data_IF_819707692807
#
_entry.id   IF_819707692807
#
_cell.length_a   1.000
_cell.length_b   1.000
_cell.length_c   1.000
_cell.angle_alpha   90.00
_cell.angle_beta   90.00
_cell.angle_gamma   90.00
#
_symmetry.space_group_name_H-M   'P 1'
#
loop_
_entity.id
_entity.type
_entity.pdbx_description
1 polymer ?
#
# COMPACT_ATOMS: atom_id res chain seq x y z
N UNK A 1 -3.68 -11.63 -31.86
CA UNK A 1 -4.06 -11.13 -33.06
C UNK A 1 -5.38 -11.44 -33.31
N UNK A 2 -6.32 -10.77 -33.57
CA UNK A 2 -7.59 -10.46 -34.04
C UNK A 2 -7.90 -11.27 -35.31
N UNK A 3 -9.34 -12.19 -35.33
CA UNK A 3 -9.48 -13.26 -36.23
C UNK A 3 -9.55 -12.53 -37.17
N UNK A 4 -10.04 -13.32 -38.64
CA UNK A 4 -10.27 -12.75 -39.69
C UNK A 4 -11.31 -12.14 -40.26
N UNK A 5 -12.43 -12.47 -39.36
CA UNK A 5 -13.71 -11.78 -38.76
C UNK A 5 -13.73 -10.41 -38.00
N UNK A 6 -13.49 -10.27 -37.01
CA UNK A 6 -12.95 -9.40 -36.11
C UNK A 6 -11.53 -8.09 -37.16
N UNK A 7 -11.39 -8.81 -38.12
CA UNK A 7 -10.46 -8.10 -38.49
C UNK A 7 -10.78 -7.04 -39.81
N UNK A 8 -11.78 -7.68 -40.16
CA UNK A 8 -13.12 -7.25 -41.38
C UNK A 8 -13.85 -5.37 -40.78
N UNK A 9 -13.75 -5.80 -39.15
CA UNK A 9 -14.46 -4.81 -38.78
C UNK A 9 -14.09 -3.67 -38.48
N UNK A 10 -13.04 -3.48 -38.71
CA UNK A 10 -11.47 -2.18 -38.25
C UNK A 10 -11.81 -1.49 -39.52
N UNK A 11 -12.40 -0.11 -39.48
CA UNK A 11 -12.35 1.03 -40.36
C UNK A 11 -11.74 1.52 -41.18
N UNK A 12 -10.04 1.42 -40.28
CA UNK A 12 -9.04 2.31 -40.59
C UNK A 12 -8.02 1.22 -39.20
N UNK A 13 -7.23 1.13 -39.74
CA UNK A 13 -5.56 0.36 -39.86
C UNK A 13 -4.29 1.02 -39.81
N UNK A 14 -3.80 1.19 -38.47
CA UNK A 14 -2.51 1.70 -38.26
C UNK A 14 -1.74 0.33 -38.14
N UNK A 15 -0.25 0.34 -38.63
CA UNK A 15 0.55 -0.76 -38.69
C UNK A 15 1.86 -0.12 -37.95
N UNK A 16 2.28 -0.48 -36.80
CA UNK A 16 3.52 0.07 -36.55
C UNK A 16 4.67 -1.04 -36.60
N UNK A 17 6.04 -1.25 -36.69
CA UNK A 17 7.00 -1.87 -36.54
C UNK A 17 8.12 -0.85 -36.27
N UNK A 18 9.31 -1.35 -34.99
CA UNK A 18 10.00 -0.70 -34.61
C UNK A 18 10.24 0.85 -34.03
N UNK A 19 8.75 1.37 -34.06
CA UNK A 19 8.64 2.63 -33.71
C UNK A 19 8.18 3.75 -35.07
N UNK A 20 8.09 3.10 -36.27
CA UNK A 20 8.17 3.59 -37.97
C UNK A 20 6.17 2.73 -38.14
N UNK A 21 5.89 3.29 -38.63
CA UNK A 21 4.82 3.37 -39.06
C UNK A 21 4.97 2.88 -40.79
N UNK A 22 4.85 1.61 -41.16
CA UNK A 22 4.32 0.56 -42.12
C UNK A 22 3.26 0.83 -42.70
N UNK A 23 2.07 1.11 -42.35
CA UNK A 23 0.84 1.71 -43.16
C UNK A 23 -0.22 2.04 -42.22
N UNK A 24 -0.54 3.18 -42.78
CA UNK A 24 -1.93 3.99 -42.20
C UNK A 24 -3.19 3.78 -43.41
N UNK A 25 -4.22 3.19 -43.32
CA UNK A 25 -5.11 2.69 -44.30
C UNK A 25 -6.52 2.59 -43.80
N UNK A 26 -7.58 1.94 -44.61
CA UNK A 26 -8.41 1.25 -44.64
C UNK A 26 -8.38 -0.10 -44.78
N UNK A 27 -8.11 -1.21 -44.14
CA UNK A 27 -8.58 -2.84 -44.22
C UNK A 27 -8.75 -3.87 -45.51
N UNK A 28 -9.22 -2.91 -46.42
CA UNK A 28 -9.51 -2.90 -47.86
C UNK A 28 -7.94 -2.94 -48.49
N UNK A 29 -7.86 -1.60 -48.55
CA UNK A 29 -6.50 -1.59 -48.98
C UNK A 29 -5.22 -1.80 -48.56
N UNK A 30 -5.03 -2.57 -47.11
CA UNK A 30 -4.11 -3.50 -47.09
C UNK A 30 -3.42 -3.92 -48.14
N UNK A 31 -3.96 -5.13 -48.72
CA UNK A 31 -3.71 -5.95 -49.85
C UNK A 31 -2.92 -5.48 -50.98
N UNK A 32 -4.02 -4.55 -51.34
CA UNK A 32 -3.45 -3.88 -52.58
C UNK A 32 -2.00 -3.27 -51.97
N UNK A 33 -2.22 -2.20 -51.31
CA UNK A 33 -0.56 -1.75 -51.18
C UNK A 33 0.78 -2.92 -50.73
N UNK A 34 0.28 -3.71 -50.00
CA UNK A 34 1.39 -4.94 -49.63
C UNK A 34 1.72 -5.28 -51.23
N UNK A 35 0.87 -5.91 -52.01
CA UNK A 35 0.92 -6.67 -53.39
C UNK A 35 1.79 -5.13 -54.41
N UNK A 36 1.53 -4.37 -53.99
CA UNK A 36 1.94 -2.68 -54.52
C UNK A 36 3.79 -3.31 -54.12
N UNK A 37 4.21 -3.28 -53.12
CA UNK A 37 5.51 -3.90 -52.81
C UNK A 37 5.81 -4.76 -52.62
N UNK A 38 5.48 -5.48 -53.51
CA UNK A 38 5.87 -7.15 -53.71
C UNK A 38 5.85 -7.78 -53.02
N UNK A 39 4.88 -7.91 -52.29
CA UNK A 39 4.40 -8.88 -50.77
C UNK A 39 2.82 -9.20 -51.51
N UNK A 40 2.68 -10.68 -51.85
CA UNK A 40 1.72 -11.54 -51.72
C UNK A 40 1.15 -12.20 -51.13
N UNK A 41 -0.36 -11.90 -50.32
CA UNK A 41 -0.73 -12.82 -49.52
C UNK A 41 -0.90 -14.21 -49.71
N UNK A 42 -0.57 -15.29 -49.30
CA UNK A 42 -1.13 -16.41 -49.49
C UNK A 42 -2.69 -16.78 -49.65
N UNK A 43 -3.16 -17.60 -50.61
CA UNK A 43 -4.54 -17.88 -50.54
C UNK A 43 -4.62 -18.63 -49.27
N UNK A 44 -5.94 -18.22 -48.65
CA UNK A 44 -6.94 -18.65 -47.44
C UNK A 44 -5.98 -18.06 -46.34
N UNK A 45 -4.96 -17.68 -46.55
CA UNK A 45 -4.07 -16.86 -45.23
C UNK A 45 -4.80 -15.48 -44.69
N UNK A 46 -4.49 -15.84 -43.15
CA UNK A 46 -5.21 -13.91 -42.78
C UNK A 46 -4.65 -13.16 -42.84
N UNK A 47 -5.30 -12.18 -43.50
CA UNK A 47 -4.59 -10.58 -43.67
C UNK A 47 -4.01 -10.34 -42.52
N UNK A 48 -4.52 -10.39 -40.94
CA UNK A 48 -4.13 -9.31 -40.31
C UNK A 48 -2.57 -10.21 -39.51
N UNK A 49 -2.62 -11.97 -39.82
CA UNK A 49 -1.37 -12.59 -39.54
C UNK A 49 -0.26 -12.14 -40.56
N UNK A 50 -0.69 -11.92 -41.43
CA UNK A 50 0.20 -11.54 -42.87
C UNK A 50 1.00 -10.53 -42.47
N UNK A 51 0.40 -9.12 -41.92
CA UNK A 51 0.62 -7.97 -41.99
C UNK A 51 1.62 -7.60 -40.90
N UNK A 52 1.26 -8.57 -40.06
CA UNK A 52 2.26 -8.88 -38.68
C UNK A 52 4.02 -9.57 -38.81
N UNK A 53 3.54 -10.55 -39.73
CA UNK A 53 4.91 -11.38 -40.49
C UNK A 53 5.53 -10.34 -41.34
N UNK A 54 4.96 -10.11 -42.16
CA UNK A 54 5.92 -8.73 -42.94
C UNK A 54 6.16 -7.72 -41.74
N UNK A 55 5.78 -7.06 -40.72
CA UNK A 55 6.18 -6.18 -39.74
C UNK A 55 7.05 -6.64 -38.89
N UNK A 56 7.14 -8.69 -38.50
CA UNK A 56 8.36 -8.93 -37.97
C UNK A 56 9.75 -9.20 -38.75
N UNK A 57 9.68 -9.06 -40.18
CA UNK A 57 10.84 -9.06 -40.73
C UNK A 57 10.42 -10.19 -41.73
N UNK A 58 9.70 -11.13 -41.78
CA UNK A 58 9.80 -12.63 -42.21
C UNK A 58 9.64 -12.89 -43.63
N UNK A 59 9.64 -11.61 -44.17
CA UNK A 59 9.33 -11.45 -45.69
C UNK A 59 10.55 -10.44 -46.15
N UNK A 60 11.39 -10.63 -45.44
CA UNK A 60 12.71 -9.41 -45.89
C UNK A 60 12.89 -8.51 -45.15
N UNK A 61 13.79 -7.63 -45.82
CA UNK A 61 14.19 -6.02 -45.37
C UNK A 61 12.98 -5.85 -46.22
N UNK A 62 12.22 -5.28 -46.55
CA UNK A 62 11.03 -4.79 -47.17
C UNK A 62 10.15 -3.18 -46.10
N UNK A 63 10.72 -3.01 -44.65
CA UNK A 63 10.65 -2.23 -43.45
C UNK A 63 10.59 -0.81 -44.39
N UNK A 64 12.16 -0.93 -44.66
CA UNK A 64 12.28 0.60 -44.90
C UNK A 64 11.17 1.34 -46.37
N UNK A 65 11.00 0.36 -47.10
CA UNK A 65 10.03 0.48 -48.42
C UNK A 65 8.51 0.86 -47.88
N UNK A 66 8.32 0.04 -47.17
CA UNK A 66 7.17 0.10 -46.70
C UNK A 66 6.54 1.59 -45.79
N UNK A 67 7.50 2.19 -45.09
CA UNK A 67 7.57 3.14 -44.15
C UNK A 67 7.92 4.63 -45.22
N UNK A 68 8.25 4.96 -46.12
CA UNK A 68 8.67 5.70 -46.87
C UNK A 68 7.23 5.66 -47.58
N UNK A 69 6.78 4.27 -48.25
CA UNK A 69 5.13 4.46 -49.10
C UNK A 69 4.36 5.11 -48.34
N UNK A 70 4.41 4.67 -47.18
CA UNK A 70 3.16 5.14 -45.99
C UNK A 70 3.69 6.98 -45.31
N UNK A 71 4.72 7.55 -45.29
CA UNK A 71 5.20 8.83 -45.46
C UNK A 71 4.46 9.47 -46.11
N UNK A 72 4.54 8.95 -48.38
CA UNK A 72 4.33 9.71 -48.70
C UNK A 72 2.74 9.43 -48.57
N UNK A 73 1.68 8.59 -48.63
CA UNK A 73 0.42 8.04 -48.90
C UNK A 73 -0.22 8.95 -47.48
N UNK A 74 0.30 9.34 -46.68
CA UNK A 74 0.07 10.20 -45.23
C UNK A 74 -0.02 11.41 -45.44
N UNK A 75 0.65 12.47 -46.20
CA UNK A 75 0.79 13.25 -46.78
C UNK A 75 -0.26 13.53 -48.05
N UNK A 76 -0.65 12.87 -48.54
CA UNK A 76 -1.56 12.60 -49.74
C UNK A 76 -2.79 12.50 -49.28
N UNK A 77 -2.89 11.78 -48.45
CA UNK A 77 -4.52 11.65 -47.34
C UNK A 77 -4.75 13.33 -47.11
N UNK A 78 -4.19 13.93 -46.45
CA UNK A 78 -4.00 15.34 -46.12
C UNK A 78 -4.17 16.45 -46.92
N UNK A 79 -3.66 16.42 -48.21
CA UNK A 79 -3.97 17.46 -49.23
C UNK A 79 -4.74 17.33 -49.99
N UNK A 80 -4.94 15.55 -50.65
CA UNK A 80 -6.37 15.20 -51.44
C UNK A 80 -7.62 15.29 -51.17
N UNK A 81 -7.84 14.96 -49.53
CA UNK A 81 -9.26 14.90 -49.57
C UNK A 81 -10.08 16.40 -49.34
N UNK A 82 -9.25 17.58 -48.83
CA UNK A 82 -9.46 18.80 -48.83
C UNK A 82 -9.66 19.23 -50.40
N UNK A 83 -8.55 19.21 -50.92
CA UNK A 83 -8.58 19.94 -52.50
C UNK A 83 -9.70 19.92 -53.55
N UNK A 84 -9.92 18.15 -53.86
CA UNK A 84 -10.85 18.07 -54.83
C UNK A 84 -12.25 18.45 -54.75
N UNK A 85 -13.00 18.71 -53.81
CA UNK A 85 -13.67 19.18 -53.71
C UNK A 85 -13.90 20.70 -54.20
N UNK A 86 -13.20 21.57 -53.92
CA UNK A 86 -12.94 22.70 -54.00
C UNK A 86 -12.73 23.48 -55.57
N UNK A 87 -12.08 22.16 -56.25
CA UNK A 87 -11.86 22.21 -57.28
C UNK A 87 -12.85 22.15 -58.77
N UNK A 88 -14.26 22.14 -58.34
CA UNK A 88 -15.20 21.85 -59.51
C UNK A 88 -16.17 22.98 -59.63
N UNK A 89 -15.82 24.58 -58.80
CA UNK A 89 -16.55 25.61 -58.83
C UNK A 89 -15.54 26.52 -59.67
N UNK A 90 -15.47 26.91 -60.43
CA UNK A 90 -14.70 28.28 -61.56
C UNK A 90 -15.24 29.01 -60.39
N UNK A 91 -14.17 29.81 -59.69
CA UNK A 91 -14.48 31.78 -59.38
C UNK A 91 -13.67 31.97 -58.42
N UNK A 92 -12.67 32.71 -58.88
CA UNK A 92 -11.71 33.71 -58.38
C UNK A 92 -10.66 33.87 -57.10
N UNK A 93 -9.14 33.77 -57.46
CA UNK A 93 -8.13 34.10 -56.19
C UNK A 93 -8.57 35.39 -55.60
N UNK A 94 -8.43 35.04 -54.40
CA UNK A 94 -7.62 35.35 -53.29
C UNK A 94 -7.99 34.91 -51.56
N UNK A 95 -7.25 34.90 -51.09
CA UNK A 95 -7.19 34.42 -49.85
C UNK A 95 -7.44 32.15 -49.57
N UNK A 96 -6.18 31.85 -48.99
CA UNK A 96 -6.32 30.32 -48.49
C UNK A 96 -7.10 30.67 -47.24
N UNK A 97 -8.36 30.24 -47.34
CA UNK A 97 -9.51 29.31 -46.06
C UNK A 97 -8.87 28.28 -46.36
N UNK A 98 -7.96 27.74 -45.36
CA UNK A 98 -7.56 26.26 -44.82
C UNK A 98 -8.23 25.38 -44.87
N UNK A 99 -9.24 24.54 -45.11
CA UNK A 99 -10.40 23.77 -45.23
C UNK A 99 -9.69 23.01 -44.04
N UNK A 100 -9.73 23.87 -42.51
CA UNK A 100 -8.41 22.31 -41.78
C UNK A 100 -10.04 21.38 -41.61
N UNK A 101 -9.84 19.65 -41.52
CA UNK A 101 -9.97 18.80 -40.98
C UNK A 101 -11.35 19.62 -39.48
N UNK A 102 -12.43 19.55 -39.27
CA UNK A 102 -12.43 20.24 -37.88
C UNK A 102 -12.02 19.16 -37.01
N UNK A 103 -10.22 19.69 -36.41
CA UNK A 103 -9.61 19.33 -35.58
C UNK A 103 -11.10 20.10 -34.45
N UNK A 104 -10.95 18.54 -33.98
CA UNK A 104 -12.33 18.68 -32.73
C UNK A 104 -12.01 19.50 -32.02
N UNK A 105 -12.99 21.07 -32.29
CA UNK A 105 -12.63 21.83 -31.20
C UNK A 105 -12.46 21.93 -30.05
N UNK A 106 -11.62 22.63 -29.46
CA UNK A 106 -10.95 22.71 -28.04
C UNK A 106 -12.49 23.09 -27.35
N UNK A 107 -13.75 23.08 -27.27
CA UNK A 107 -15.11 22.68 -26.74
C UNK A 107 -15.56 21.55 -26.92
N UNK A 108 -15.26 20.72 -28.12
CA UNK A 108 -15.81 19.32 -27.72
C UNK A 108 -14.73 18.38 -26.67
N UNK A 109 -13.82 18.59 -26.40
CA UNK A 109 -13.38 18.10 -25.28
C UNK A 109 -14.12 18.60 -24.08
N UNK A 110 -13.99 19.90 -23.72
CA UNK A 110 -14.57 20.29 -22.17
C UNK A 110 -15.73 19.37 -21.80
N UNK A 111 -16.26 18.63 -22.04
CA UNK A 111 -17.57 18.09 -21.37
C UNK A 111 -17.09 16.98 -20.25
N UNK A 112 -15.70 16.97 -19.50
CA UNK A 112 -15.10 16.47 -18.31
C UNK A 112 -14.67 16.95 -17.97
N UNK A 113 -15.66 17.54 -17.07
CA UNK A 113 -15.17 18.64 -15.98
C UNK A 113 -14.77 17.39 -14.49
N UNK A 114 -13.62 17.22 -13.71
CA UNK A 114 -13.60 16.51 -13.09
C UNK A 114 -14.35 16.95 -11.70
N UNK A 115 -14.63 15.35 -10.98
CA UNK A 115 -15.68 15.58 -9.96
C UNK A 115 -15.23 16.54 -9.01
N UNK A 116 -15.97 17.26 -7.80
CA UNK A 116 -15.14 17.96 -7.01
C UNK A 116 -14.88 16.91 -5.65
N UNK A 117 -13.56 17.27 -4.79
CA UNK A 117 -12.72 16.66 -4.23
C UNK A 117 -13.93 15.92 -3.20
N UNK A 118 -14.38 16.45 -2.51
CA UNK A 118 -15.71 15.80 -1.51
C UNK A 118 -16.63 14.93 -2.17
N UNK A 119 -17.21 14.67 -3.34
CA UNK A 119 -17.95 14.42 -4.21
C UNK A 119 -17.19 12.45 -4.38
N UNK A 120 -15.81 13.16 -4.84
CA UNK A 120 -14.86 11.69 -4.78
C UNK A 120 -14.13 10.57 -3.57
N UNK A 121 -14.18 11.77 -2.51
CA UNK A 121 -13.75 11.03 -1.19
C UNK A 121 -15.67 10.55 -0.58
N UNK A 122 -16.61 11.08 -0.62
CA UNK A 122 -17.57 10.01 0.09
C UNK A 122 -18.28 8.94 -1.11
N UNK A 123 -17.73 8.87 -2.12
CA UNK A 123 -17.46 7.85 -2.98
C UNK A 123 -16.58 6.76 -2.58
N UNK A 124 -15.43 7.08 -2.01
CA UNK A 124 -14.63 6.46 -1.86
C UNK A 124 -14.16 5.99 -1.05
N UNK A 125 -14.27 6.43 0.34
CA UNK A 125 -15.59 6.23 1.68
C UNK A 125 -16.08 5.17 2.05
N UNK A 126 -17.38 5.15 0.98
CA UNK A 126 -18.51 4.50 0.92
C UNK A 126 -17.57 3.05 0.55
N UNK A 127 -17.02 3.30 -0.61
CA UNK A 127 -16.63 1.83 -1.02
C UNK A 127 -15.31 1.49 -0.27
N UNK A 128 -14.65 2.03 0.18
CA UNK A 128 -13.34 1.60 1.02
C UNK A 128 -14.01 0.90 2.42
N UNK A 129 -15.33 1.61 3.00
CA UNK A 129 -15.63 0.79 4.21
C UNK A 129 -16.84 -0.70 3.26
N UNK A 130 -17.02 -0.71 2.32
CA UNK A 130 -17.74 -1.79 2.19
C UNK A 130 -17.26 -2.90 1.68
N UNK A 131 -15.82 -2.73 1.15
CA UNK A 131 -15.02 -3.53 0.87
C UNK A 131 -14.13 -3.98 2.01
N UNK A 132 -13.90 -3.44 3.08
CA UNK A 132 -13.24 -4.18 4.52
C UNK A 132 -14.87 -4.74 5.21
N UNK A 133 -15.62 -4.37 5.65
CA UNK A 133 -17.01 -5.10 5.50
C UNK A 133 -17.23 -6.25 5.10
N UNK A 134 -17.62 -6.84 3.50
CA UNK A 134 -18.13 -7.34 3.02
C UNK A 134 -16.86 -8.32 2.60
N UNK A 135 -15.58 -8.51 3.14
CA UNK A 135 -14.33 -9.00 3.16
C UNK A 135 -14.17 -9.97 4.73
N UNK A 136 -14.79 -10.93 4.38
CA UNK A 136 -14.81 -11.97 5.99
C UNK A 136 -13.74 -12.02 6.16
N UNK A 137 -12.66 -11.93 5.23
CA UNK A 137 -11.81 -13.42 5.59
C UNK A 137 -10.79 -12.13 5.96
N UNK A 138 -10.75 -10.82 5.82
CA UNK A 138 -9.90 -9.48 6.60
C UNK A 138 -10.49 -9.11 8.26
N UNK A 139 -11.86 -8.95 8.01
CA UNK A 139 -12.65 -8.49 9.30
C UNK A 139 -12.69 -9.49 10.40
N UNK A 140 -13.43 -10.73 9.83
CA UNK A 140 -14.07 -11.99 10.90
C UNK A 140 -12.44 -12.54 11.43
N UNK A 141 -11.56 -12.91 10.79
CA UNK A 141 -10.41 -13.57 11.25
C UNK A 141 -10.13 -12.78 11.98
N UNK A 142 -9.51 -11.63 11.69
CA UNK A 142 -8.27 -10.63 12.68
C UNK A 142 -9.03 -10.82 14.40
N UNK A 143 -10.84 -10.36 13.85
CA UNK A 143 -11.71 -10.18 15.44
C UNK A 143 -11.17 -11.58 16.16
N UNK A 144 -11.13 -12.37 15.33
CA UNK A 144 -11.52 -13.80 15.55
C UNK A 144 -9.93 -14.57 16.64
N UNK A 145 -8.84 -13.64 15.74
CA UNK A 145 -7.28 -13.83 16.29
C UNK A 145 -7.40 -13.22 17.65
N UNK A 146 -7.62 -11.94 17.64
CA UNK A 146 -7.41 -10.75 19.05
C UNK A 146 -8.19 -11.45 19.99
N UNK A 147 -9.33 -12.17 19.19
CA UNK A 147 -10.08 -12.94 20.71
C UNK A 147 -9.58 -14.08 21.51
N UNK A 148 -8.90 -14.94 20.59
CA UNK A 148 -8.52 -16.29 20.80
C UNK A 148 -7.20 -16.34 21.59
N UNK A 149 -6.30 -15.24 21.06
CA UNK A 149 -4.91 -14.99 21.37
C UNK A 149 -4.86 -14.02 22.65
N UNK A 150 -5.93 -13.52 22.70
CA UNK A 150 -5.94 -12.76 24.21
C UNK A 150 -6.02 -13.25 25.09
N UNK A 151 -7.51 -14.57 24.73
CA UNK A 151 -7.76 -15.54 25.98
C UNK A 151 -6.55 -16.54 26.35
N UNK A 152 -6.27 -17.12 25.51
CA UNK A 152 -4.74 -17.91 25.60
C UNK A 152 -3.51 -17.44 26.08
N UNK A 153 -3.65 -16.07 25.74
CA UNK A 153 -2.30 -15.49 27.33
C UNK A 153 -2.79 -15.25 28.22
N UNK A 154 -3.78 -15.07 28.31
CA UNK A 154 -4.99 -14.35 29.15
C UNK A 154 -4.73 -15.51 30.53
N UNK A 155 -5.14 -16.98 29.99
CA UNK A 155 -5.25 -18.00 31.10
C UNK A 155 -3.79 -18.62 31.18
N UNK A 156 -2.86 -18.12 30.16
CA UNK A 156 -1.59 -18.59 30.55
C UNK A 156 -0.53 -18.19 31.42
N UNK A 157 -0.82 -16.47 31.62
CA UNK A 157 -0.60 -15.65 32.63
C UNK A 157 -1.52 -15.42 33.82
N UNK A 158 -2.38 -16.38 33.91
CA UNK A 158 -3.90 -15.67 34.92
C UNK A 158 -3.21 -15.76 36.28
N UNK A 159 -3.70 -14.10 37.05
CA UNK A 159 -3.38 -13.81 37.96
C UNK A 159 -1.78 -13.52 38.48
N UNK A 160 -1.08 -13.03 37.41
CA UNK A 160 0.32 -12.87 37.78
C UNK A 160 0.45 -11.39 38.02
N UNK A 161 -0.41 -10.17 37.84
CA UNK A 161 -0.08 -8.74 37.95
C UNK A 161 0.29 -8.69 39.02
N UNK A 162 -0.36 -8.95 40.40
CA UNK A 162 -0.19 -8.64 41.79
C UNK A 162 1.23 -9.29 42.13
N UNK A 163 1.84 -10.53 41.60
CA UNK A 163 2.99 -10.93 42.23
C UNK A 163 3.98 -10.89 42.08
N UNK A 164 4.74 -10.59 43.39
CA UNK A 164 6.39 -10.02 42.89
C UNK A 164 6.89 -11.38 42.51
N UNK A 165 6.86 -12.80 42.80
CA UNK A 165 7.30 -13.94 42.71
C UNK A 165 7.85 -14.17 40.88
N UNK A 166 6.67 -13.57 40.24
CA UNK A 166 6.30 -13.40 38.53
C UNK A 166 6.39 -12.39 38.04
N UNK A 167 7.23 -11.53 38.55
CA UNK A 167 7.37 -10.05 37.65
C UNK A 167 8.00 -10.50 36.28
N UNK A 168 9.20 -11.07 36.27
CA UNK A 168 9.77 -11.62 35.13
C UNK A 168 8.91 -12.15 33.77
N UNK A 169 7.88 -12.93 33.66
CA UNK A 169 7.10 -13.60 33.81
C UNK A 169 5.84 -12.12 32.93
N UNK A 170 5.63 -11.82 34.03
CA UNK A 170 4.50 -9.92 33.62
C UNK A 170 5.23 -9.64 33.22
N UNK A 171 6.61 -8.93 33.05
CA UNK A 171 7.23 -8.50 32.16
C UNK A 171 7.45 -9.23 30.59
N UNK A 172 7.55 -10.65 30.72
CA UNK A 172 7.29 -11.10 29.05
C UNK A 172 5.81 -11.25 28.72
N UNK A 173 5.23 -11.41 30.04
CA UNK A 173 3.45 -10.94 29.06
C UNK A 173 3.81 -9.67 28.12
N UNK A 174 3.70 -8.73 28.73
CA UNK A 174 3.74 -7.42 28.27
C UNK A 174 5.03 -7.67 26.57
N UNK A 175 5.85 -8.08 26.52
CA UNK A 175 6.70 -8.50 25.66
C UNK A 175 5.63 -8.51 24.36
N UNK A 176 4.94 -10.12 25.03
CA UNK A 176 4.73 -11.12 24.13
C UNK A 176 3.33 -10.15 23.33
N UNK A 177 2.45 -9.02 24.73
CA UNK A 177 1.31 -8.33 23.97
C UNK A 177 1.87 -7.73 22.99
N UNK A 178 3.24 -6.83 22.82
CA UNK A 178 3.67 -6.12 21.79
C UNK A 178 4.29 -6.81 20.51
N UNK A 179 4.58 -7.87 20.81
CA UNK A 179 4.91 -8.62 19.71
C UNK A 179 3.59 -8.93 18.77
N UNK A 180 2.62 -9.30 19.37
CA UNK A 180 1.47 -9.83 18.89
C UNK A 180 0.67 -9.04 18.27
N UNK A 181 0.53 -7.65 18.98
CA UNK A 181 -0.22 -6.25 18.16
C UNK A 181 0.80 -5.57 16.94
N UNK A 182 2.00 -5.96 17.01
CA UNK A 182 2.83 -5.55 15.98
C UNK A 182 2.48 -6.24 14.75
N UNK A 183 2.62 -8.02 15.02
CA UNK A 183 1.99 -8.67 13.93
C UNK A 183 0.99 -8.68 13.43
N UNK A 184 0.15 -8.34 14.38
CA UNK A 184 -1.25 -8.27 14.01
C UNK A 184 -2.04 -6.82 12.90
N UNK A 185 -1.24 -5.89 13.58
CA UNK A 185 -1.07 -4.52 13.00
C UNK A 185 -0.86 -4.45 11.83
N UNK A 186 0.47 -5.19 11.18
CA UNK A 186 1.45 -5.02 9.97
C UNK A 186 1.04 -6.22 9.14
N UNK A 187 1.26 -7.58 9.53
CA UNK A 187 0.80 -8.32 8.17
C UNK A 187 -0.43 -8.43 7.38
N UNK A 188 -1.60 -8.58 7.40
CA UNK A 188 -2.45 -8.58 7.40
C UNK A 188 -3.24 -7.08 6.34
N UNK A 189 -1.97 -6.05 6.11
CA UNK A 189 -2.20 -4.87 5.75
C UNK A 189 -1.01 -5.24 4.32
N UNK A 190 0.01 -5.61 4.87
CA UNK A 190 1.11 -6.39 3.84
C UNK A 190 0.75 -7.05 2.67
N UNK A 191 -0.14 -7.93 2.97
CA UNK A 191 -0.87 -9.07 2.16
C UNK A 191 -1.80 -7.72 0.94
N UNK A 192 -2.84 -7.43 1.75
CA UNK A 192 -3.72 -6.76 0.83
C UNK A 192 -3.37 -5.96 0.44
N UNK A 193 -2.47 -4.59 0.72
CA UNK A 193 -2.34 -3.16 0.18
C UNK A 193 -1.68 -3.27 -1.15
N UNK A 194 -0.91 -3.97 -1.26
CA UNK A 194 -0.10 -4.02 -2.89
C UNK A 194 -1.52 -4.27 -4.04
N UNK A 195 -1.91 -4.90 -3.74
CA UNK A 195 -3.48 -5.43 -4.54
C UNK A 195 -4.11 -4.52 -4.92
N UNK A 196 -4.72 -3.57 -3.91
CA UNK A 196 -5.03 -2.28 -3.92
C UNK A 196 -4.52 -0.92 -4.42
N UNK A 197 -3.09 -1.43 -4.32
CA UNK A 197 -2.26 -0.07 -4.36
C UNK A 197 -2.21 -0.39 -5.88
N UNK A 198 -2.33 -0.92 -6.67
CA UNK A 198 -2.17 -1.48 -7.98
C UNK A 198 -3.81 -1.16 -8.50
N UNK A 199 -4.90 -1.53 -7.93
CA UNK A 199 -6.16 -0.86 -8.59
C UNK A 199 -5.89 0.66 -8.57
N UNK A 200 -5.58 0.91 -7.18
CA UNK A 200 -5.56 2.52 -7.54
C UNK A 200 -4.80 3.09 -8.48
N UNK A 201 -3.44 2.33 -8.85
CA UNK A 201 -2.84 3.21 -10.10
C UNK A 201 -3.52 2.62 -11.32
N UNK A 202 -4.41 2.00 -11.46
CA UNK A 202 -4.70 1.89 -13.18
C UNK A 202 -5.91 3.01 -12.92
N UNK A 203 -6.99 3.23 -11.78
CA UNK A 203 -8.37 3.94 -12.00
C UNK A 203 -7.34 5.57 -11.72
N UNK A 204 -6.20 5.38 -10.55
CA UNK A 204 -5.16 7.23 -11.11
C UNK A 204 -5.04 7.48 -12.82
N UNK A 205 -4.34 6.04 -13.48
CA UNK A 205 -4.10 6.67 -14.52
C UNK A 205 -5.17 6.92 -15.25
N UNK A 206 -6.76 6.63 -14.70
CA UNK A 206 -7.82 7.00 -15.91
C UNK A 206 -8.33 8.21 -15.37
N UNK A 207 -7.68 8.69 -14.50
CA UNK A 207 -8.30 10.20 -14.07
C UNK A 207 -9.97 10.11 -13.47
N UNK A 208 -9.92 8.83 -12.58
CA UNK A 208 -11.22 9.08 -12.29
C UNK A 208 -11.03 9.60 -10.59
N UNK A 209 -10.24 9.65 -9.95
CA UNK A 209 -10.28 10.34 -8.74
C UNK A 209 -8.74 10.59 -8.46
N UNK A 210 -8.76 11.76 -7.07
CA UNK A 210 -7.10 12.33 -7.03
C UNK A 210 -6.96 11.19 -5.68
N UNK A 211 -5.10 11.10 -5.97
CA UNK A 211 -4.16 10.38 -5.02
C UNK A 211 -4.77 10.96 -3.17
N UNK A 212 -4.87 12.32 -2.94
CA UNK A 212 -5.44 12.76 -1.72
C UNK A 212 -6.74 12.12 -1.21
N UNK A 213 -7.64 11.97 -2.17
CA UNK A 213 -9.33 11.56 -1.67
C UNK A 213 -9.23 10.17 -1.45
N UNK A 214 -8.33 9.01 -1.94
CA UNK A 214 -8.11 8.07 -1.74
C UNK A 214 -7.09 7.71 -0.54
N UNK A 215 -6.54 8.07 -0.64
CA UNK A 215 -5.37 7.82 0.73
C UNK A 215 -6.14 8.76 2.02
N UNK A 216 -7.21 9.85 2.15
CA UNK A 216 -7.59 9.99 3.07
C UNK A 216 -9.08 9.32 3.54
N UNK A 217 -9.40 9.04 2.41
CA UNK A 217 -10.76 7.99 2.39
C UNK A 217 -10.26 6.51 2.97
N UNK A 218 -9.13 6.15 2.54
CA UNK A 218 -8.84 4.75 3.09
C UNK A 218 -8.05 5.11 4.85
N UNK A 219 -7.67 5.53 4.92
CA UNK A 219 -6.81 6.23 6.54
C UNK A 219 -8.30 6.65 7.13
N UNK A 220 -9.11 7.25 7.01
CA UNK A 220 -10.21 7.29 7.84
C UNK A 220 -11.15 6.21 8.10
N UNK A 221 -11.20 5.37 6.90
CA UNK A 221 -12.25 4.17 6.98
C UNK A 221 -11.93 2.77 7.99
N UNK A 222 -9.85 2.78 7.73
CA UNK A 222 -9.32 1.83 8.48
C UNK A 222 -9.14 2.55 10.09
N UNK A 223 -9.36 3.62 10.66
CA UNK A 223 -8.74 4.06 11.42
C UNK A 223 -9.88 3.32 12.76
N UNK A 224 -11.21 3.65 12.75
CA UNK A 224 -11.58 2.90 13.77
C UNK A 224 -11.57 1.25 13.97
N UNK A 225 -11.47 0.43 12.90
CA UNK A 225 -11.43 -0.88 13.37
C UNK A 225 -9.75 -1.17 13.94
N UNK A 226 -8.89 -0.27 13.59
CA UNK A 226 -7.14 -0.29 14.38
C UNK A 226 -7.63 0.39 16.01
N UNK A 227 -8.39 0.89 16.12
CA UNK A 227 -8.56 0.92 17.67
C UNK A 227 -9.69 -0.38 17.75
N UNK A 228 -10.39 -0.63 17.57
CA UNK A 228 -11.44 -1.20 17.88
C UNK A 228 -10.67 -2.77 17.99
N UNK A 229 -9.68 -3.28 17.19
CA UNK A 229 -9.02 -4.81 17.61
C UNK A 229 -7.86 -4.83 18.85
N UNK A 230 -6.89 -3.83 19.15
CA UNK A 230 -6.25 -3.84 20.13
C UNK A 230 -7.05 -3.58 21.36
N UNK A 231 -7.93 -2.88 21.49
CA UNK A 231 -8.96 -2.78 22.50
C UNK A 231 -9.28 -3.81 23.11
N UNK A 232 -9.96 -4.76 22.51
CA UNK A 232 -10.81 -5.77 22.87
C UNK A 232 -9.80 -7.09 23.17
N UNK A 233 -8.64 -6.98 22.94
CA UNK A 233 -7.31 -8.17 22.79
C UNK A 233 -6.81 -7.56 24.34
N UNK A 234 -6.84 -6.47 24.75
CA UNK A 234 -5.81 -5.64 25.38
C UNK A 234 -7.23 -5.62 26.58
N UNK A 235 -8.44 -5.50 26.76
CA UNK A 235 -8.86 -5.92 27.81
C UNK A 235 -9.11 -7.29 28.56
N UNK A 236 -9.35 -8.30 27.34
CA UNK A 236 -8.80 -9.45 27.73
C UNK A 236 -7.94 -9.53 28.99
N UNK A 237 -6.76 -9.22 27.86
CA UNK A 237 -5.27 -10.03 28.78
C UNK A 237 -5.10 -8.74 29.71
N UNK A 238 -5.64 -7.69 29.97
CA UNK A 238 -5.42 -6.97 31.14
C UNK A 238 -6.10 -7.17 32.69
N UNK A 239 -7.73 -7.52 32.36
CA UNK A 239 -8.23 -8.10 33.33
C UNK A 239 -8.15 -9.22 33.80
N UNK A 240 -7.42 -10.48 33.04
CA UNK A 240 -7.44 -11.87 32.99
C UNK A 240 -6.61 -12.18 33.72
N UNK A 241 -5.30 -11.10 33.32
CA UNK A 241 -3.71 -11.11 34.22
C UNK A 241 -3.69 -10.44 35.54
N UNK A 242 -4.69 -9.94 36.06
CA UNK A 242 -4.91 -9.14 37.32
C UNK A 242 -3.84 -8.25 37.45
N UNK A 243 -3.80 -7.13 36.07
CA UNK A 243 -2.93 -5.92 36.19
C UNK A 243 -3.82 -5.04 37.46
N UNK A 244 -2.98 -4.23 37.78
CA UNK A 244 -3.39 -2.91 38.69
C UNK A 244 -4.93 -2.20 38.23
N UNK A 245 -6.12 -2.33 39.00
CA UNK A 245 -7.30 -2.07 38.46
C UNK A 245 -7.67 -1.02 37.89
N UNK A 246 -6.55 0.32 38.54
CA UNK A 246 -6.44 1.82 38.60
C UNK A 246 -6.80 1.71 36.77
N UNK A 247 -7.98 2.51 36.82
CA UNK A 247 -8.10 2.97 35.38
C UNK A 247 -7.19 4.01 34.35
N UNK A 248 -6.57 4.74 35.51
CA UNK A 248 -5.74 5.35 34.42
C UNK A 248 -4.39 4.60 33.82
N UNK A 249 -4.12 3.62 34.78
CA UNK A 249 -3.12 2.72 33.66
C UNK A 249 -3.77 1.73 32.39
N UNK A 250 -4.92 1.11 32.92
CA UNK A 250 -5.38 0.75 31.68
C UNK A 250 -5.66 1.35 30.42
N UNK A 251 -5.86 2.64 30.62
CA UNK A 251 -5.60 3.58 29.67
C UNK A 251 -4.61 3.46 29.06
N UNK A 252 -3.59 4.26 29.80
CA UNK A 252 -2.39 4.71 29.48
C UNK A 252 -1.68 3.27 28.58
N UNK A 253 -2.07 2.01 29.15
CA UNK A 253 -1.98 0.63 28.95
C UNK A 253 -2.25 0.63 27.61
N UNK A 254 -3.76 0.54 26.86
CA UNK A 254 -4.44 0.65 26.27
C UNK A 254 -3.77 1.42 24.76
N UNK A 255 -3.81 2.76 25.45
CA UNK A 255 -3.68 4.09 24.20
C UNK A 255 -2.62 3.35 23.76
N UNK A 256 -1.34 3.28 24.28
CA UNK A 256 0.14 2.86 23.84
C UNK A 256 0.25 1.42 23.05
N UNK A 257 -0.99 0.60 23.28
CA UNK A 257 -1.24 -0.49 22.66
C UNK A 257 -1.96 0.03 21.27
N UNK A 258 -2.69 0.56 21.19
CA UNK A 258 -3.55 1.37 19.79
C UNK A 258 -2.17 1.64 18.98
N UNK A 259 -1.35 3.03 19.74
CA UNK A 259 -0.24 3.74 19.17
C UNK A 259 0.28 2.82 18.43
N UNK A 260 0.95 1.59 19.18
CA UNK A 260 1.75 0.22 18.63
C UNK A 260 1.36 -0.06 17.21
N UNK A 261 -0.19 -0.42 17.20
CA UNK A 261 -0.62 -0.77 16.33
C UNK A 261 -1.15 0.09 14.61
N UNK A 262 -1.14 1.27 15.27
CA UNK A 262 -1.71 2.44 14.36
C UNK A 262 -0.11 2.32 13.52
N UNK A 263 1.21 2.22 14.04
CA UNK A 263 2.54 2.27 13.51
C UNK A 263 2.70 1.15 12.83
N UNK A 264 2.19 0.22 13.60
CA UNK A 264 2.82 -1.35 12.67
C UNK A 264 1.61 -1.38 11.71
N UNK A 265 0.47 -0.63 11.48
CA UNK A 265 -0.07 -0.45 10.35
C UNK A 265 0.44 0.34 9.24
N UNK A 266 0.70 1.34 9.93
CA UNK A 266 1.06 2.65 8.34
C UNK A 266 2.48 1.99 8.05
N UNK A 267 3.09 1.66 8.81
CA UNK A 267 5.17 0.77 8.22
C UNK A 267 4.40 -0.47 7.30
N UNK A 268 3.28 -1.19 7.60
CA UNK A 268 2.43 -2.14 6.35
C UNK A 268 1.93 -1.42 5.54
N UNK A 269 1.71 -0.32 5.44
CA UNK A 269 1.12 0.37 3.85
C UNK A 269 2.07 0.51 3.38
N UNK A 270 3.20 1.40 4.33
CA UNK A 270 4.29 1.64 3.42
C UNK A 270 4.88 0.61 2.76
N UNK A 271 5.25 -0.13 3.15
CA UNK A 271 5.84 -1.63 2.52
C UNK A 271 5.04 -2.18 1.80
N UNK A 272 3.44 -2.11 1.50
CA UNK A 272 3.14 -2.54 0.71
C UNK A 272 2.52 -1.70 -0.14
N UNK A 273 2.90 -0.08 -0.82
CA UNK A 273 2.70 0.74 -1.25
C UNK A 273 3.91 0.48 -2.22
N UNK A 274 5.04 0.31 -1.38
CA UNK A 274 6.72 0.39 -2.49
C UNK A 274 6.62 -0.99 -2.96
N UNK A 275 6.30 -2.14 -2.12
CA UNK A 275 7.11 -3.45 -2.81
C UNK A 275 5.95 -4.75 -3.69
N UNK A 276 6.33 -5.51 -4.47
CA UNK A 276 5.19 -6.74 -5.00
C UNK A 276 4.52 -7.42 -4.09
N UNK A 277 3.28 -8.06 -3.67
CA UNK A 277 3.09 -8.93 -2.43
C UNK A 277 4.09 -9.70 -2.09
N UNK A 278 4.53 -10.73 -3.16
CA UNK A 278 5.59 -10.96 -2.94
C UNK A 278 6.68 -11.06 -1.92
N UNK A 279 7.38 -9.75 -2.59
CA UNK A 279 8.69 -8.96 -1.62
C UNK A 279 7.80 -8.35 -0.64
N UNK A 280 7.02 -8.02 -0.24
CA UNK A 280 6.41 -7.31 0.89
C UNK A 280 5.97 -8.04 1.62
N UNK A 281 5.85 -9.89 1.71
CA UNK A 281 5.55 -10.77 2.91
C UNK A 281 6.82 -11.12 3.67
N UNK A 282 8.33 -11.11 2.72
CA UNK A 282 9.24 -11.33 3.64
C UNK A 282 10.13 -9.99 3.96
N UNK A 283 9.61 -8.68 3.12
CA UNK A 283 10.50 -7.75 3.89
C UNK A 283 9.84 -7.39 5.41
N UNK A 284 7.96 -7.76 5.67
CA UNK A 284 7.70 -7.50 6.94
C UNK A 284 8.46 -7.94 7.85
N UNK A 285 8.41 -9.11 7.96
CA UNK A 285 9.73 -9.70 9.31
C UNK A 285 10.81 -9.59 9.45
N UNK A 286 11.69 -9.07 7.95
CA UNK A 286 12.75 -8.90 7.89
C UNK A 286 12.93 -7.03 8.77
N UNK A 287 11.84 -6.24 8.50
CA UNK A 287 12.26 -5.03 9.68
C UNK A 287 11.65 -5.45 10.71
N UNK A 288 10.43 -6.16 10.87
CA UNK A 288 10.07 -6.27 11.94
C UNK A 288 11.09 -6.82 13.21
N UNK A 289 11.58 -8.20 12.77
CA UNK A 289 12.31 -8.90 14.01
C UNK A 289 13.74 -7.85 14.29
N UNK A 290 13.91 -7.27 13.52
CA UNK A 290 15.23 -6.40 14.54
C UNK A 290 14.31 -5.16 15.37
N UNK A 291 12.88 -4.65 15.19
CA UNK A 291 12.48 -3.52 15.64
C UNK A 291 12.31 -4.31 16.94
N UNK A 292 11.75 -5.25 17.24
CA UNK A 292 11.61 -6.60 18.20
C UNK A 292 12.95 -6.60 19.12
N UNK A 293 13.95 -7.14 18.50
CA UNK A 293 15.07 -7.37 19.27
C UNK A 293 15.74 -6.47 19.92
N UNK A 294 15.85 -4.97 19.57
CA UNK A 294 16.34 -3.60 20.05
C UNK A 294 14.98 -3.03 20.77
N UNK A 295 14.20 -3.89 21.08
CA UNK A 295 12.74 -3.41 22.04
C UNK A 295 13.14 -3.20 23.47
N UNK A 296 14.40 -3.22 24.26
CA UNK A 296 14.75 -3.00 25.78
C UNK A 296 14.88 -4.48 26.57
N UNK A 297 13.69 -5.51 25.88
CA UNK A 297 13.03 -6.57 26.84
C UNK A 297 14.17 -7.69 26.56
N UNK A 298 14.85 -8.15 25.09
CA UNK A 298 15.50 -9.18 24.76
C UNK A 298 17.20 -8.61 25.49
N UNK A 299 17.38 -7.72 24.79
CA UNK A 299 18.49 -7.11 25.71
C UNK A 299 18.28 -5.32 26.10
N UNK A 300 18.39 -5.72 27.04
CA UNK A 300 18.73 -3.96 27.92
C UNK A 300 19.15 -3.23 27.91
N UNK A 301 19.39 -1.83 27.67
CA UNK A 301 19.83 -0.71 27.43
C UNK A 301 21.21 -0.65 27.79
N UNK A 302 21.08 -0.79 29.41
CA UNK A 302 22.46 -0.74 29.92
C UNK A 302 23.87 -2.34 29.26
N UNK A 303 22.89 -2.94 28.72
CA UNK A 303 24.27 -4.30 28.26
C UNK A 303 24.32 -3.89 26.88
N UNK A 304 23.47 -3.33 25.80
CA UNK A 304 23.50 -3.05 24.73
C UNK A 304 24.66 -2.20 24.14
N UNK A 305 26.22 -2.71 23.57
CA UNK A 305 27.20 -1.75 22.91
C UNK A 305 26.71 -0.60 22.44
N UNK A 306 27.74 0.42 22.65
CA UNK A 306 27.50 1.70 22.47
C UNK A 306 27.28 1.84 20.63
N UNK A 307 28.12 0.79 20.56
CA UNK A 307 27.68 1.11 18.95
C UNK A 307 26.17 0.51 17.77
N UNK A 308 25.56 -0.12 19.12
CA UNK A 308 24.39 -0.50 18.31
C UNK A 308 23.33 0.82 19.13
N UNK A 309 23.42 1.52 19.60
CA UNK A 309 22.31 2.14 20.75
C UNK A 309 21.69 3.01 19.89
N UNK A 310 21.57 3.79 18.88
CA UNK A 310 21.23 4.26 17.74
C UNK A 310 20.31 3.52 17.24
N UNK A 311 20.27 2.15 17.13
CA UNK A 311 19.52 0.97 16.50
C UNK A 311 18.12 1.13 17.83
N UNK A 312 17.91 1.35 18.57
CA UNK A 312 17.27 1.11 19.82
C UNK A 312 16.09 1.98 19.26
N UNK A 313 16.80 3.41 18.88
CA UNK A 313 15.66 5.06 18.85
C UNK A 313 15.02 4.20 17.73
N UNK A 314 15.72 3.85 16.77
CA UNK A 314 14.40 3.61 15.50
C UNK A 314 13.28 2.48 15.62
N UNK A 315 13.70 1.88 17.08
CA UNK A 315 12.18 0.90 17.26
C UNK A 315 11.28 1.60 17.68
N UNK A 316 10.39 1.55 17.31
CA UNK A 316 9.18 2.27 17.79
C UNK A 316 8.40 1.08 18.47
N UNK A 317 8.85 -0.21 18.73
CA UNK A 317 8.28 -0.85 20.00
C UNK A 317 9.35 -1.24 21.15
N UNK A 318 10.86 -0.46 20.64
CA UNK A 318 10.76 0.01 22.41
C UNK A 318 10.33 1.09 23.25
N UNK A 319 9.58 2.00 22.24
CA UNK A 319 8.73 3.12 23.30
C UNK A 319 7.55 2.46 23.44
N UNK A 320 7.00 1.53 22.79
CA UNK A 320 5.83 0.86 23.29
C UNK A 320 5.76 -0.20 24.20
N UNK A 321 6.69 -0.83 24.42
CA UNK A 321 6.91 -1.72 25.45
C UNK A 321 7.81 -1.08 26.81
N UNK A 322 8.61 0.07 26.44
CA UNK A 322 9.18 0.71 27.73
C UNK A 322 7.96 1.26 28.41
N UNK A 323 6.43 1.96 27.59
CA UNK A 323 5.60 2.55 28.05
C UNK A 323 4.72 1.88 28.67
N UNK A 324 4.41 0.69 28.03
CA UNK A 324 3.37 -0.17 28.73
C UNK A 324 4.14 -1.23 30.06
N UNK A 325 5.41 -0.84 29.75
CA UNK A 325 5.84 -1.96 31.03
C UNK A 325 6.02 -0.28 32.24
N UNK A 326 6.35 1.22 31.75
CA UNK A 326 5.59 2.40 32.93
C UNK A 326 4.33 2.30 33.25
N UNK A 327 3.48 1.93 32.09
CA UNK A 327 1.77 2.19 32.90
C UNK A 327 1.59 1.51 34.17
N UNK A 328 2.08 0.01 33.63
CA UNK A 328 1.80 -0.94 34.62
C UNK A 328 2.53 -0.81 36.26
N UNK A 329 3.98 -0.82 36.33
CA UNK A 329 5.07 -0.44 37.25
C UNK A 329 5.26 1.00 37.80
N UNK A 330 5.73 1.63 36.88
CA UNK A 330 5.91 3.22 37.11
C UNK A 330 4.08 4.16 38.33
N UNK A 331 4.78 5.32 38.65
CA UNK A 331 3.93 6.06 38.67
C UNK A 331 3.10 5.70 40.54
N UNK A 332 4.32 5.35 41.24
CA UNK A 332 3.66 4.86 42.73
C UNK A 332 3.04 3.98 42.73
N UNK A 333 3.62 2.69 42.02
CA UNK A 333 2.58 1.69 42.07
C UNK A 333 2.57 1.12 43.41
N UNK A 334 1.49 0.66 44.51
CA UNK A 334 1.53 -0.34 45.37
C UNK A 334 2.82 -1.34 45.66
N UNK A 335 3.27 -1.66 46.62
CA UNK A 335 4.13 -3.02 46.92
C UNK A 335 2.88 -4.56 46.14
N UNK A 336 4.07 -5.24 45.59
CA UNK A 336 3.72 -6.24 45.11
C UNK A 336 3.58 -7.47 46.18
N UNK A 337 2.49 -8.41 46.23
CA UNK A 337 2.51 -9.04 46.64
C UNK A 337 3.66 -10.08 46.67
N UNK A 338 4.78 -10.41 47.44
CA UNK A 338 5.05 -11.96 48.05
C UNK A 338 4.49 -12.79 48.33
N UNK A 339 4.21 -13.85 47.54
CA UNK A 339 3.54 -14.75 48.46
C UNK A 339 4.45 -15.75 49.38
N UNK A 340 3.88 -16.40 50.30
CA UNK A 340 4.14 -17.04 51.67
C UNK A 340 5.27 -17.91 51.64
N UNK A 341 6.90 -17.49 52.07
CA UNK A 341 7.52 -18.38 52.14
C UNK A 341 7.69 -19.61 52.15
N UNK A 342 7.84 -20.22 51.34
CA UNK A 342 7.15 -21.85 51.84
C UNK A 342 8.97 -22.21 51.37
N UNK A 343 9.34 -22.60 52.56
CA UNK A 343 11.12 -23.55 52.29
C UNK A 343 11.29 -24.12 51.00
N UNK A 344 12.38 -23.33 50.54
CA UNK A 344 12.71 -23.52 49.03
C UNK A 344 12.13 -22.53 48.03
N UNK A 345 11.43 -21.48 48.09
CA UNK A 345 11.24 -20.49 47.53
C UNK A 345 11.71 -19.44 46.92
N UNK A 346 12.69 -19.19 45.88
CA UNK A 346 13.22 -18.00 45.15
C UNK A 346 13.17 -16.36 45.90
N UNK A 347 13.85 -16.22 46.41
CA UNK A 347 13.38 -14.60 47.69
C UNK A 347 12.58 -13.62 46.62
N UNK A 348 11.69 -13.10 46.61
CA UNK A 348 11.11 -11.65 46.04
C UNK A 348 12.30 -10.50 45.90
N UNK A 349 12.59 -10.76 44.92
CA UNK A 349 13.81 -9.71 44.24
C UNK A 349 13.41 -8.21 44.53
N UNK A 350 12.35 -8.09 43.81
CA UNK A 350 11.76 -7.22 43.13
C UNK A 350 9.98 -6.70 43.69
N UNK A 351 9.74 -6.68 45.51
CA UNK A 351 9.06 -6.23 46.22
C UNK A 351 8.33 -4.89 45.73
N UNK A 352 9.36 -3.58 45.24
CA UNK A 352 9.15 -2.34 45.11
C UNK A 352 9.07 -2.15 43.54
N UNK A 353 8.14 -1.97 42.87
CA UNK A 353 8.15 -1.75 41.57
C UNK A 353 9.28 -0.88 41.03
N UNK A 354 9.35 0.04 42.14
CA UNK A 354 10.70 1.43 41.94
C UNK A 354 12.31 0.53 41.25
N UNK A 355 12.69 -0.01 41.91
CA UNK A 355 13.75 -1.13 41.97
C UNK A 355 13.59 -1.48 40.34
N UNK A 356 12.63 -2.28 39.72
CA UNK A 356 12.04 -2.94 38.99
C UNK A 356 12.56 -2.14 37.80
N UNK A 357 11.45 -0.90 37.62
CA UNK A 357 11.94 0.30 36.48
C UNK A 357 13.09 0.97 36.69
N UNK A 358 13.97 1.13 37.70
CA UNK A 358 15.72 1.31 37.36
C UNK A 358 16.08 -0.07 37.00
N UNK A 359 16.03 -1.18 37.67
CA UNK A 359 16.53 -2.57 36.84
C UNK A 359 16.61 -1.99 35.37
N UNK A 360 15.64 -1.71 34.65
CA UNK A 360 15.69 -1.82 33.36
C UNK A 360 16.06 -0.66 32.76
N UNK A 361 16.33 0.54 34.03
CA UNK A 361 17.19 1.78 33.46
C UNK A 361 15.65 2.79 32.59
N UNK A 362 14.40 2.62 32.99
CA UNK A 362 13.83 3.62 32.42
C UNK A 362 13.10 5.01 33.47
N UNK A 363 14.11 5.38 34.31
CA UNK A 363 14.22 6.05 35.12
C UNK A 363 13.35 8.00 34.75
N UNK A 364 14.08 8.19 33.50
CA UNK A 364 14.61 8.95 33.03
C UNK A 364 13.27 9.02 31.69
N UNK A 365 12.25 7.83 31.67
CA UNK A 365 11.25 7.82 30.47
C UNK A 365 10.25 8.20 31.50
N UNK A 366 9.08 8.70 30.72
CA UNK A 366 8.24 9.00 30.66
C UNK A 366 7.02 8.80 29.17
N UNK A 367 5.76 8.03 30.33
CA UNK A 367 5.25 7.47 29.00
C UNK A 367 4.62 8.88 27.91
N UNK A 368 4.43 9.81 28.35
CA UNK A 368 3.99 10.62 27.24
C UNK A 368 5.25 11.15 26.48
N UNK A 369 6.86 10.58 26.70
CA UNK A 369 7.88 10.75 25.80
C UNK A 369 7.43 9.41 24.54
N UNK A 370 6.92 8.45 25.26
CA UNK A 370 7.30 7.08 24.13
C UNK A 370 5.40 7.61 23.38
N UNK A 371 4.15 8.13 23.93
CA UNK A 371 3.09 8.13 23.28
C UNK A 371 3.83 9.36 21.76
N UNK A 372 4.55 10.20 22.78
CA UNK A 372 4.85 10.81 21.63
C UNK A 372 6.06 10.60 20.26
N UNK A 373 6.50 9.95 20.88
CA UNK A 373 7.75 8.73 19.77
C UNK A 373 7.02 8.42 18.34
N UNK A 374 5.62 7.23 19.14
CA UNK A 374 5.19 6.94 18.69
C UNK A 374 3.53 7.55 17.32
N UNK A 375 3.27 8.66 17.90
CA UNK A 375 2.36 9.45 17.43
C UNK A 375 3.40 10.04 15.89
N UNK A 376 4.71 10.21 16.20
CA UNK A 376 5.61 10.56 15.65
C UNK A 376 6.54 9.59 14.38
N UNK A 377 6.36 7.91 15.01
CA UNK A 377 6.29 7.07 13.82
C UNK A 377 5.30 7.02 12.87
N UNK A 378 3.65 6.81 13.64
CA UNK A 378 2.60 6.86 12.77
C UNK A 378 2.47 8.30 11.61
N UNK A 379 3.07 9.53 11.95
CA UNK A 379 3.07 10.36 10.76
C UNK A 379 4.23 10.28 10.06
N UNK A 380 5.53 9.78 10.34
CA UNK A 380 6.70 9.30 9.53
C UNK A 380 6.05 8.52 8.31
N UNK A 381 5.69 7.68 8.78
CA UNK A 381 5.15 6.33 7.80
C UNK A 381 4.15 6.56 7.00
N UNK A 382 3.31 7.43 7.63
CA UNK A 382 2.10 7.30 6.34
C UNK A 382 2.82 8.53 5.66
N UNK A 383 3.57 9.74 5.88
CA UNK A 383 3.98 10.41 5.29
C UNK A 383 4.57 9.78 3.79
N UNK A 384 5.60 8.92 4.30
CA UNK A 384 6.61 8.24 3.43
C UNK A 384 5.83 6.88 2.35
N UNK A 385 3.98 6.50 2.83
CA UNK A 385 3.46 5.90 2.26
C UNK A 385 2.98 6.92 1.12
N UNK A 386 2.33 8.06 2.04
CA UNK A 386 1.87 8.84 0.40
C UNK A 386 2.98 9.03 -0.64
N UNK A 387 3.76 9.76 -0.37
CA UNK A 387 5.13 9.59 -1.44
C UNK A 387 5.83 8.61 -1.72
N UNK A 388 5.17 7.14 -1.48
CA UNK A 388 5.24 6.12 -1.89
C UNK A 388 4.74 5.52 -3.33
N UNK A 389 3.50 6.10 -2.80
CA UNK A 389 2.26 5.93 -3.94
C UNK A 389 2.57 7.24 -4.86
N UNK A 390 3.05 8.16 -4.40
CA UNK A 390 2.95 8.93 -5.40
C UNK A 390 3.96 9.01 -6.58
N UNK A 391 5.13 8.36 -6.48
CA UNK A 391 6.42 7.93 -6.98
C UNK A 391 5.64 7.08 -8.14
N UNK A 392 5.07 5.47 -7.25
CA UNK A 392 4.57 4.76 -7.89
C UNK A 392 3.59 4.98 -9.20
N UNK A 393 2.48 5.74 -9.32
CA UNK A 393 1.78 6.37 -10.11
C UNK A 393 2.68 7.35 -11.48
N UNK A 394 3.93 7.80 -10.77
CA UNK A 394 4.54 8.29 -12.00
C UNK A 394 5.20 7.53 -12.42
N UNK A 395 6.09 6.58 -12.45
CA UNK A 395 6.53 5.18 -12.51
C UNK A 395 6.43 4.61 -13.73
N UNK A 396 4.73 4.37 -13.58
CA UNK A 396 3.58 3.90 -14.46
C UNK A 396 3.68 4.88 -15.47
N UNK A 397 3.56 5.98 -15.17
CA UNK A 397 3.12 6.60 -16.58
C UNK A 397 4.30 6.80 -17.29
N UNK A 398 5.48 6.77 -16.80
CA UNK A 398 7.30 6.81 -17.88
C UNK A 398 7.11 5.58 -18.41
N UNK A 399 6.81 4.33 -18.11
CA UNK A 399 7.18 3.01 -18.56
C UNK A 399 6.05 2.73 -19.87
N UNK A 400 5.16 3.80 -20.14
CA UNK A 400 4.30 3.37 -21.19
C UNK A 400 4.33 4.46 -22.12
#
# INVERSE_FOLDING_TARGET
>A
QPSSRIFQLFDRLYVLADGYCLYHGTVRDLLPTLTANGLQCPAFYNPADFVIEVASGEYGDVKGDLVRYAERHSQVSLTSNGLKSIANEGGDLNEPHAVTAPLLTQEDYQLVTPAPFCLQMNVLLKRCYLSLIRNPMVFHLRLATNLLVGVCMGLLYYDIGGRADSFFNNATLVFFCTIFLTFTGMMPVVLNYPLEAAVFTRERNNSWYTLKAYYLSKTIVELPFQVAYPTVFVAIVYWMTSQPPEMSRFVMFSFLSILLTLVAHSLGMFIGAFASMQVAIFLAPAVAIPMLLFSGFVVTLKAMPHYLHWISYVSFVRYAYEGCVLSVYGYDRPELECGEEKDGSVPCLFTEPSEFVNFLGLNEVSVEVCAGALIGFVVIFNVATYVALRMRVKRTFLNR
#
